data_IF_640664090313
#
_entry.id   IF_640664090313
#
_cell.length_a   1.000
_cell.length_b   1.000
_cell.length_c   1.000
_cell.angle_alpha   90.00
_cell.angle_beta   90.00
_cell.angle_gamma   90.00
#
_symmetry.space_group_name_H-M   'P 1'
#
loop_
_entity.id
_entity.type
_entity.pdbx_description
1 polymer ?
#
# COMPACT_ATOMS: atom_id res chain seq x y z
N UNK A 1 -28.75 -5.08 -0.90
CA UNK A 1 -27.94 -4.06 -0.16
C UNK A 1 -26.68 -3.44 -1.30
N UNK A 2 -25.98 -2.98 -0.81
CA UNK A 2 -24.82 -2.08 -1.82
C UNK A 2 -23.75 -1.69 -1.05
N UNK A 3 -23.09 -1.19 -1.34
CA UNK A 3 -22.35 -0.18 -0.26
C UNK A 3 -22.14 0.08 0.80
N UNK A 4 -21.88 -0.29 1.91
CA UNK A 4 -22.14 0.39 3.46
C UNK A 4 -21.67 1.58 3.97
N UNK A 5 -23.11 2.52 4.11
CA UNK A 5 -22.38 3.55 4.75
C UNK A 5 -21.99 3.99 6.19
N UNK A 6 -21.88 2.98 7.09
CA UNK A 6 -21.60 3.14 8.53
C UNK A 6 -20.61 1.89 8.77
N UNK A 7 -19.24 1.60 8.24
CA UNK A 7 -18.78 0.73 8.81
C UNK A 7 -17.55 0.69 9.28
N UNK A 8 -16.95 2.67 9.11
CA UNK A 8 -15.86 2.44 9.83
C UNK A 8 -14.56 2.33 9.05
N UNK A 9 -14.49 2.60 7.55
CA UNK A 9 -13.63 2.48 6.48
C UNK A 9 -11.78 2.18 7.04
N UNK A 10 -11.44 1.10 6.82
CA UNK A 10 -9.79 1.15 7.25
C UNK A 10 -9.19 1.32 6.01
N UNK A 11 -8.42 2.80 5.62
CA UNK A 11 -7.89 2.62 4.37
C UNK A 11 -6.24 2.76 4.52
N UNK A 12 -5.92 1.29 3.95
CA UNK A 12 -3.89 1.05 4.39
C UNK A 12 -3.42 2.29 3.30
N UNK A 13 -3.88 3.02 2.42
CA UNK A 13 -2.76 3.74 1.40
C UNK A 13 -3.12 5.42 1.93
N UNK A 14 -3.36 5.98 2.69
CA UNK A 14 -3.99 7.75 3.26
C UNK A 14 -2.41 8.24 3.06
N UNK A 15 -2.31 9.12 2.08
CA UNK A 15 -0.89 10.12 2.35
C UNK A 15 -1.61 11.80 2.21
N UNK A 16 -0.75 12.38 2.37
CA UNK A 16 -0.97 13.75 2.70
C UNK A 16 -0.56 14.75 1.49
N UNK A 17 -1.61 15.90 0.74
CA UNK A 17 -1.07 16.28 -0.42
C UNK A 17 0.69 17.04 -0.02
N UNK A 18 0.54 17.31 -1.10
CA UNK A 18 2.24 18.39 -1.15
C UNK A 18 1.40 19.93 -0.65
N UNK A 19 1.95 20.98 -0.21
CA UNK A 19 2.24 22.18 -0.50
C UNK A 19 2.86 22.71 -0.54
N UNK A 20 4.06 22.11 -1.55
CA UNK A 20 5.49 22.56 -1.95
C UNK A 20 5.92 21.56 -3.13
N UNK A 21 5.84 22.61 -4.46
CA UNK A 21 6.15 21.80 -5.67
C UNK A 21 7.71 21.12 -5.42
N UNK A 22 8.89 21.82 -4.49
CA UNK A 22 10.10 20.99 -4.24
C UNK A 22 10.00 19.71 -3.48
N UNK A 23 9.41 19.92 -2.58
CA UNK A 23 8.56 18.75 -1.85
C UNK A 23 8.37 17.64 -3.02
N UNK A 24 7.46 17.77 -3.42
CA UNK A 24 6.78 16.60 -4.51
C UNK A 24 7.38 16.16 -5.31
N UNK A 25 8.71 17.20 -5.97
CA UNK A 25 9.77 16.47 -6.66
C UNK A 25 10.49 15.96 -6.14
N UNK A 26 11.59 16.14 -4.74
CA UNK A 26 12.03 15.63 -3.86
C UNK A 26 11.89 14.00 -3.47
N UNK A 27 10.19 13.81 -3.41
CA UNK A 27 9.60 12.95 -2.69
C UNK A 27 10.08 12.04 -3.72
N UNK A 28 10.17 11.74 -5.37
CA UNK A 28 10.45 11.08 -6.45
C UNK A 28 12.27 10.95 -7.22
N UNK A 29 12.76 11.64 -6.29
CA UNK A 29 13.95 11.54 -6.94
C UNK A 29 15.34 10.43 -6.91
N UNK A 30 14.23 9.55 -5.66
CA UNK A 30 15.20 8.10 -5.55
C UNK A 30 15.51 7.09 -6.41
N UNK A 31 14.29 7.15 -7.70
CA UNK A 31 13.83 6.56 -9.16
C UNK A 31 15.12 7.18 -9.93
N UNK A 32 15.34 8.04 -9.74
CA UNK A 32 16.04 8.90 -11.08
C UNK A 32 17.39 8.03 -11.77
N UNK A 33 18.04 8.10 -10.73
CA UNK A 33 19.16 6.39 -11.29
C UNK A 33 18.63 5.21 -12.14
N UNK A 34 17.33 4.97 -11.95
CA UNK A 34 16.79 3.90 -12.94
C UNK A 34 16.54 4.55 -14.23
N UNK A 35 15.80 5.41 -14.20
CA UNK A 35 15.48 6.19 -15.71
C UNK A 35 16.53 5.71 -16.83
N UNK A 36 15.91 5.62 -18.21
CA UNK A 36 16.67 5.44 -19.18
C UNK A 36 16.83 6.83 -20.30
N UNK A 37 15.36 6.36 -20.66
CA UNK A 37 14.56 7.51 -21.34
C UNK A 37 14.42 9.24 -20.49
N UNK A 38 14.64 10.16 -21.76
CA UNK A 38 14.41 11.21 -21.84
C UNK A 38 13.16 11.86 -21.07
N UNK A 39 12.41 11.48 -21.77
CA UNK A 39 10.36 11.44 -20.67
C UNK A 39 10.47 11.07 -19.53
N UNK A 40 10.78 10.25 -19.11
CA UNK A 40 10.54 9.90 -17.67
C UNK A 40 11.97 10.94 -17.04
N UNK A 41 12.93 11.57 -17.39
CA UNK A 41 13.92 12.28 -16.63
C UNK A 41 13.29 13.20 -16.19
N UNK A 42 12.45 14.14 -17.40
CA UNK A 42 11.70 15.33 -17.64
C UNK A 42 10.48 15.26 -16.49
N UNK A 43 9.47 14.03 -16.67
CA UNK A 43 8.43 14.28 -16.12
C UNK A 43 8.51 13.65 -14.62
N UNK A 44 9.49 14.19 -13.73
CA UNK A 44 9.56 14.13 -12.44
C UNK A 44 8.98 14.24 -10.94
N UNK A 45 8.03 14.97 -11.81
CA UNK A 45 6.74 15.55 -10.60
C UNK A 45 5.87 14.48 -10.14
N UNK A 46 5.72 13.04 -10.82
CA UNK A 46 4.79 11.69 -10.48
C UNK A 46 5.63 10.77 -11.47
N UNK A 47 5.52 9.81 -10.79
CA UNK A 47 6.21 8.60 -11.56
C UNK A 47 4.71 7.55 -12.18
N UNK A 48 5.16 7.63 -13.46
CA UNK A 48 4.03 6.67 -14.13
C UNK A 48 2.57 7.88 -14.28
N UNK A 49 2.51 8.87 -14.33
CA UNK A 49 1.91 10.00 -14.78
C UNK A 49 1.25 9.70 -15.89
N UNK A 50 1.75 9.16 -16.50
CA UNK A 50 1.01 9.03 -18.08
C UNK A 50 -0.27 8.15 -17.67
N UNK A 51 -0.21 7.16 -16.97
CA UNK A 51 -1.28 6.02 -16.60
C UNK A 51 -2.18 6.74 -15.53
N UNK A 52 -2.53 7.98 -15.01
CA UNK A 52 -3.35 8.98 -14.16
C UNK A 52 -3.85 9.72 -14.94
N UNK A 53 -5.05 9.54 -15.26
CA UNK A 53 -6.10 10.50 -15.73
C UNK A 53 -5.95 12.20 -15.26
N UNK A 54 -5.79 12.04 -13.74
CA UNK A 54 -6.01 12.92 -12.90
C UNK A 54 -5.05 13.14 -11.40
N UNK A 55 -3.54 13.55 -12.08
CA UNK A 55 -2.55 13.56 -10.50
C UNK A 55 -3.25 14.77 -9.84
N UNK A 56 -3.08 14.45 -8.31
CA UNK A 56 -3.71 15.93 -7.30
C UNK A 56 -2.30 16.78 -7.67
N UNK A 57 -2.74 18.14 -8.32
CA UNK A 57 -2.13 19.51 -7.77
C UNK A 57 -1.25 19.49 -6.59
N UNK A 58 -0.54 20.44 -6.02
CA UNK A 58 -0.03 20.90 -4.72
C UNK A 58 -1.34 21.60 -4.57
N UNK A 59 -1.15 21.27 -3.23
CA UNK A 59 -2.22 22.42 -2.48
C UNK A 59 -1.79 23.38 -1.93
N UNK A 60 -2.63 24.68 -1.77
CA UNK A 60 -1.94 25.61 -0.95
C UNK A 60 -0.73 25.72 -0.19
N UNK A 61 0.25 26.27 0.19
CA UNK A 61 0.84 26.00 1.49
C UNK A 61 0.48 26.71 2.25
N UNK A 62 -0.51 27.35 2.31
CA UNK A 62 -1.40 28.15 3.89
C UNK A 62 -2.63 26.51 4.21
N UNK A 63 -2.51 26.03 3.36
CA UNK A 63 -3.39 24.48 3.62
C UNK A 63 -2.24 23.73 4.91
N UNK A 64 -2.91 23.51 6.31
CA UNK A 64 -2.29 21.92 6.93
C UNK A 64 -2.89 20.28 6.72
N UNK A 65 -1.69 19.97 5.82
CA UNK A 65 -2.21 19.02 5.17
C UNK A 65 -2.66 17.89 5.41
N UNK A 66 -2.10 17.64 6.93
CA UNK A 66 -2.79 16.64 7.93
C UNK A 66 -4.61 17.07 7.89
N UNK A 67 -4.91 18.31 8.54
CA UNK A 67 -6.07 18.67 8.85
C UNK A 67 -7.04 18.23 7.32
N UNK A 68 -6.54 18.54 5.80
CA UNK A 68 -7.18 18.64 5.01
C UNK A 68 -7.89 17.21 4.75
N UNK A 69 -6.40 16.36 5.01
CA UNK A 69 -6.65 14.89 5.29
C UNK A 69 -7.44 13.99 5.92
N UNK A 70 -7.57 14.56 7.14
CA UNK A 70 -8.63 14.66 7.98
C UNK A 70 -10.27 14.41 7.55
N UNK A 71 -10.18 15.92 6.95
CA UNK A 71 -11.94 16.04 6.51
C UNK A 71 -12.18 15.79 5.71
N UNK A 72 -11.06 15.21 4.51
CA UNK A 72 -11.58 14.40 3.67
C UNK A 72 -11.67 12.58 4.21
N UNK A 73 -10.88 12.61 5.53
CA UNK A 73 -11.21 11.30 5.70
C UNK A 73 -12.28 11.09 6.33
N UNK A 74 -12.95 12.25 7.30
CA UNK A 74 -14.15 12.42 7.36
C UNK A 74 -15.31 12.53 6.94
N UNK A 75 -15.41 13.00 5.64
CA UNK A 75 -16.17 13.10 4.56
C UNK A 75 -16.59 12.15 3.83
N UNK A 76 -15.65 11.29 4.12
CA UNK A 76 -15.90 9.84 3.21
C UNK A 76 -16.02 8.53 4.18
N UNK A 77 -16.06 8.63 5.24
CA UNK A 77 -16.18 7.57 6.64
C UNK A 77 -15.16 7.23 6.59
N UNK A 78 -13.57 7.59 6.29
CA UNK A 78 -12.58 5.97 6.47
C UNK A 78 -12.02 7.14 8.11
N UNK A 79 -12.49 6.00 9.16
CA UNK A 79 -11.93 6.35 10.61
C UNK A 79 -10.86 6.24 10.68
N UNK A 80 -10.47 5.05 9.78
CA UNK A 80 -8.45 4.89 10.49
C UNK A 80 -7.63 4.71 9.19
N UNK A 81 -6.77 5.91 9.08
CA UNK A 81 -5.85 5.75 7.55
C UNK A 81 -4.23 5.22 7.57
N UNK A 82 -3.47 4.51 7.23
CA UNK A 82 -2.12 3.92 7.19
C UNK A 82 -1.79 5.00 5.94
N UNK A 83 -0.76 5.64 6.77
CA UNK A 83 0.53 6.66 6.17
C UNK A 83 1.61 6.14 6.44
N UNK A 84 2.46 6.86 5.62
CA UNK A 84 3.91 6.52 5.34
C UNK A 84 4.54 7.47 6.38
N UNK A 85 5.95 7.01 7.20
CA UNK A 85 6.50 7.35 8.33
C UNK A 85 7.28 9.04 7.73
N UNK A 86 6.52 9.46 7.01
CA UNK A 86 7.05 11.11 6.80
C UNK A 86 7.29 12.13 7.73
N UNK A 87 7.42 13.46 7.47
CA UNK A 87 7.01 14.05 8.89
C UNK A 87 5.88 14.54 9.48
N UNK A 88 5.34 14.79 7.97
CA UNK A 88 3.39 14.67 7.91
C UNK A 88 2.99 13.72 9.07
N UNK A 89 3.07 12.22 8.37
CA UNK A 89 2.83 10.79 8.96
C UNK A 89 2.67 10.93 10.27
N UNK A 90 4.11 11.36 11.10
CA UNK A 90 4.87 11.04 12.20
C UNK A 90 3.80 11.99 12.87
N UNK A 91 3.69 12.90 12.57
CA UNK A 91 3.09 14.51 13.14
C UNK A 91 1.61 14.37 13.09
N UNK A 92 0.68 13.30 12.15
CA UNK A 92 -0.75 13.38 12.12
C UNK A 92 -0.43 12.13 12.94
N UNK A 93 0.27 11.32 13.69
CA UNK A 93 -0.23 9.80 14.32
C UNK A 93 0.18 10.66 15.64
N UNK A 94 1.06 11.47 16.02
CA UNK A 94 1.11 12.21 17.25
C UNK A 94 -0.19 13.25 17.07
N UNK A 95 -0.92 13.92 16.45
CA UNK A 95 -1.80 14.53 16.67
C UNK A 95 -3.45 13.76 17.06
N UNK A 96 -3.37 12.88 16.47
CA UNK A 96 -4.66 12.03 16.05
C UNK A 96 -4.10 10.85 16.21
N UNK A 97 -3.54 9.56 17.68
CA UNK A 97 -3.38 8.73 17.42
C UNK A 97 -4.23 7.62 16.68
N UNK A 98 -5.78 7.81 17.12
CA UNK A 98 -6.28 6.65 16.74
C UNK A 98 -7.38 7.14 15.42
N UNK A 99 -6.59 7.60 15.11
CA UNK A 99 -6.63 8.15 13.77
C UNK A 99 -5.66 7.39 12.25
N UNK A 100 -4.87 7.64 12.77
CA UNK A 100 -3.61 7.52 11.76
C UNK A 100 -2.71 6.14 12.40
N UNK A 101 -2.10 5.41 11.66
CA UNK A 101 -1.37 4.39 11.82
C UNK A 101 0.08 4.16 10.76
N UNK A 102 1.29 4.42 10.96
CA UNK A 102 2.37 4.46 10.40
C UNK A 102 2.63 3.25 9.58
N UNK A 103 3.01 3.35 8.83
CA UNK A 103 3.75 2.16 7.26
C UNK A 103 5.29 2.68 7.40
N UNK A 104 6.28 2.06 7.31
CA UNK A 104 7.90 2.46 6.67
C UNK A 104 7.81 1.96 5.62
N UNK A 105 8.03 2.45 4.25
CA UNK A 105 9.10 1.83 3.44
C UNK A 105 10.56 1.34 3.35
N UNK A 106 11.38 0.48 2.89
CA UNK A 106 12.56 0.07 2.96
C UNK A 106 13.04 0.79 1.90
N UNK A 107 13.97 1.61 2.16
CA UNK A 107 14.82 2.72 1.19
C UNK A 107 16.12 1.92 0.41
N UNK A 108 16.38 0.98 0.73
CA UNK A 108 17.69 0.32 0.37
C UNK A 108 17.92 -0.63 1.09
N UNK A 109 17.07 -1.91 0.64
CA UNK A 109 17.19 -3.75 0.25
C UNK A 109 18.56 -4.15 -0.05
N UNK A 110 19.93 -2.99 -0.74
CA UNK A 110 21.01 -3.79 -1.03
C UNK A 110 21.99 -3.26 0.19
N UNK A 111 21.26 -2.63 1.30
CA UNK A 111 21.79 -2.69 2.70
C UNK A 111 21.55 -3.34 3.73
N UNK A 112 21.41 -4.76 3.80
CA UNK A 112 20.71 -6.01 4.62
C UNK A 112 20.66 -5.50 5.71
N UNK A 113 21.57 -4.92 6.33
CA UNK A 113 22.02 -4.90 8.08
C UNK A 113 20.88 -3.70 8.40
N UNK A 114 21.36 -2.78 7.70
CA UNK A 114 20.49 -1.62 7.27
C UNK A 114 19.13 -1.56 7.25
N UNK A 115 18.42 -2.50 6.41
CA UNK A 115 17.12 -2.71 6.05
C UNK A 115 16.83 -3.03 7.24
N UNK A 116 17.33 -4.30 8.15
CA UNK A 116 16.78 -5.01 9.11
C UNK A 116 17.05 -3.86 10.89
N UNK A 117 18.14 -3.02 10.89
CA UNK A 117 18.31 -2.31 11.86
C UNK A 117 16.90 -0.92 11.48
N UNK A 118 16.82 -0.50 10.62
CA UNK A 118 15.54 0.27 10.36
C UNK A 118 14.31 0.17 11.00
N UNK A 119 13.73 -1.13 10.36
CA UNK A 119 12.61 -2.29 11.11
C UNK A 119 12.40 -1.85 12.60
N UNK A 120 13.53 -2.12 13.20
CA UNK A 120 13.86 -2.44 14.53
C UNK A 120 13.56 -1.23 15.36
N UNK A 121 14.19 -0.45 14.79
CA UNK A 121 14.10 1.17 15.01
C UNK A 121 12.80 1.85 14.91
N UNK A 122 12.53 1.67 13.78
CA UNK A 122 11.24 2.20 13.52
C UNK A 122 9.53 1.89 14.41
N UNK A 123 9.77 0.14 14.81
CA UNK A 123 8.60 -0.16 15.35
C UNK A 123 9.20 0.03 16.50
N UNK A 124 10.11 0.12 17.67
CA UNK A 124 10.89 0.84 18.90
C UNK A 124 10.37 2.17 19.09
N UNK A 125 10.20 3.14 17.68
CA UNK A 125 10.34 4.29 18.44
C UNK A 125 9.12 5.06 17.22
N UNK A 126 8.38 4.25 16.63
CA UNK A 126 7.49 4.73 15.93
C UNK A 126 5.65 4.01 15.97
N UNK A 127 6.26 2.88 16.73
CA UNK A 127 5.23 1.64 16.42
C UNK A 127 3.90 1.11 14.93
N UNK A 128 5.19 1.35 14.13
CA UNK A 128 4.74 1.07 12.68
C UNK A 128 3.81 -0.21 12.96
N UNK A 129 2.79 -0.24 11.98
CA UNK A 129 1.88 -1.33 12.22
C UNK A 129 2.42 -2.54 11.17
N UNK A 130 3.12 -1.51 9.65
CA UNK A 130 3.51 -2.77 8.69
C UNK A 130 4.95 -1.61 8.15
N UNK A 131 5.53 -2.91 7.26
CA UNK A 131 6.75 -2.26 6.60
C UNK A 131 6.04 -2.62 5.09
N UNK A 132 6.68 -1.42 4.11
CA UNK A 132 6.43 -1.80 2.76
C UNK A 132 7.69 -1.38 2.28
N UNK A 133 7.83 -2.55 0.46
CA UNK A 133 8.53 -2.67 -0.12
C UNK A 133 8.66 -2.16 -1.61
N UNK A 134 9.57 -1.77 -2.47
CA UNK A 134 9.42 -1.44 -3.62
C UNK A 134 10.57 -2.15 -4.34
N UNK A 135 10.70 -3.46 -4.66
CA UNK A 135 11.69 -4.03 -5.43
C UNK A 135 12.17 -3.22 -6.82
N UNK A 136 11.64 -2.73 -7.84
CA UNK A 136 12.04 -2.60 -8.52
C UNK A 136 12.30 -1.21 -8.40
N UNK A 137 12.02 -0.49 -6.97
CA UNK A 137 12.49 0.92 -6.82
C UNK A 137 14.14 0.76 -6.41
N UNK A 138 14.58 -0.17 -6.15
CA UNK A 138 16.01 -0.29 -5.37
C UNK A 138 16.96 -0.11 -6.82
N UNK A 139 18.19 0.93 -6.39
CA UNK A 139 19.13 0.63 -6.83
C UNK A 139 20.61 -0.31 -6.72
N UNK A 140 21.06 -1.15 -6.85
CA UNK A 140 20.48 -2.55 -7.82
C UNK A 140 19.05 -2.80 -7.86
N UNK A 141 18.16 -3.13 -8.78
CA UNK A 141 16.88 -3.26 -8.21
C UNK A 141 17.16 -5.23 -7.80
N UNK A 142 16.57 -5.44 -6.60
CA UNK A 142 16.02 -6.72 -5.92
C UNK A 142 14.58 -7.23 -6.11
N UNK A 143 15.11 -8.18 -6.54
CA UNK A 143 13.82 -9.03 -7.01
C UNK A 143 12.97 -9.54 -5.80
N UNK A 144 11.89 -10.30 -5.48
CA UNK A 144 11.37 -10.18 -4.22
C UNK A 144 12.33 -11.70 -3.48
N UNK A 145 12.29 -12.58 -4.25
CA UNK A 145 12.85 -13.76 -3.86
C UNK A 145 14.76 -13.91 -4.27
N UNK A 146 14.83 -12.72 -3.64
CA UNK A 146 16.31 -12.19 -3.73
C UNK A 146 16.85 -12.96 -2.08
N UNK A 147 18.13 -13.82 -1.82
CA UNK A 147 18.70 -13.86 -0.80
C UNK A 147 18.93 -12.57 -0.06
N UNK A 148 19.11 -11.68 -0.61
CA UNK A 148 19.53 -10.43 0.26
C UNK A 148 18.13 -9.91 0.66
N UNK A 149 16.77 -10.07 0.63
CA UNK A 149 15.53 -10.54 1.01
C UNK A 149 14.95 -10.84 2.46
N UNK A 150 15.89 -11.93 2.90
CA UNK A 150 15.42 -13.12 3.77
C UNK A 150 15.56 -12.10 5.51
N UNK A 151 16.89 -11.58 5.59
CA UNK A 151 17.17 -11.10 6.51
C UNK A 151 15.52 -10.25 6.90
N UNK A 152 14.95 -9.28 5.96
CA UNK A 152 14.11 -8.25 5.91
C UNK A 152 12.81 -9.51 6.63
N UNK A 153 12.86 -10.37 5.77
CA UNK A 153 11.70 -11.44 5.70
C UNK A 153 11.38 -12.41 7.47
N UNK A 154 12.71 -12.18 7.69
CA UNK A 154 13.14 -13.13 9.11
C UNK A 154 12.78 -11.97 10.42
N UNK A 155 13.14 -10.60 9.85
CA UNK A 155 12.73 -9.87 10.95
C UNK A 155 11.03 -9.12 10.88
N UNK A 156 10.80 -9.35 9.93
CA UNK A 156 9.51 -9.37 9.75
C UNK A 156 8.40 -10.37 10.54
N UNK A 157 8.82 -11.30 10.64
CA UNK A 157 8.29 -13.11 11.14
C UNK A 157 8.76 -12.22 12.80
N UNK A 158 10.20 -11.98 13.02
CA UNK A 158 10.18 -12.11 14.47
C UNK A 158 9.71 -10.55 15.32
N UNK A 159 9.69 -9.46 14.51
CA UNK A 159 8.69 -8.43 14.79
C UNK A 159 7.28 -8.92 14.81
N UNK A 160 6.75 -10.11 14.45
CA UNK A 160 5.29 -9.80 14.41
C UNK A 160 4.39 -9.03 13.41
N UNK A 161 5.23 -8.14 12.46
CA UNK A 161 4.82 -7.46 11.64
C UNK A 161 4.80 -7.51 10.05
N UNK A 162 3.28 -7.11 9.53
CA UNK A 162 3.63 -7.60 8.09
C UNK A 162 4.24 -6.91 6.76
N UNK A 163 4.46 -7.73 5.56
CA UNK A 163 5.49 -7.29 4.70
C UNK A 163 4.48 -6.47 3.61
N UNK A 164 4.37 -4.92 3.36
CA UNK A 164 3.55 -5.03 1.90
C UNK A 164 4.79 -4.95 1.28
N UNK A 165 4.57 -5.91 -0.38
CA UNK A 165 5.45 -5.65 -1.37
C UNK A 165 4.56 -5.51 -2.36
N UNK A 166 5.49 -4.59 -3.80
CA UNK A 166 4.75 -4.30 -5.31
C UNK A 166 5.16 -5.11 -5.91
N UNK A 167 4.11 -6.01 -6.29
CA UNK A 167 4.03 -6.72 -7.18
C UNK A 167 3.46 -6.65 -8.28
N UNK A 168 3.77 -6.87 -9.41
CA UNK A 168 3.34 -7.02 -10.95
C UNK A 168 4.02 -5.93 -11.76
N UNK A 169 3.62 -5.40 -12.61
CA UNK A 169 4.35 -4.68 -13.79
C UNK A 169 4.30 -3.00 -12.75
N UNK A 170 5.15 -2.77 -13.04
CA UNK A 170 5.67 -1.31 -12.21
C UNK A 170 5.42 -0.24 -13.34
N UNK A 171 4.67 0.35 -12.86
CA UNK A 171 4.04 2.05 -13.45
C UNK A 171 4.92 2.87 -14.21
N UNK A 172 6.52 3.15 -13.42
CA UNK A 172 7.35 4.20 -13.72
C UNK A 172 8.00 3.00 -15.10
N UNK A 173 8.74 3.88 -15.82
CA UNK A 173 9.47 3.10 -17.30
C UNK A 173 10.81 1.95 -16.78
N UNK A 174 10.84 1.38 -15.40
CA UNK A 174 11.92 0.39 -15.37
C UNK A 174 11.81 -1.26 -15.46
N UNK A 175 12.42 -1.87 -15.19
CA UNK A 175 12.29 -3.10 -15.88
C UNK A 175 11.42 -4.16 -14.46
N UNK A 176 10.30 -4.86 -14.82
CA UNK A 176 9.27 -5.20 -13.69
C UNK A 176 9.76 -6.72 -13.09
N UNK A 177 11.04 -7.14 -13.81
CA UNK A 177 10.85 -8.70 -13.39
C UNK A 177 11.30 -9.05 -11.89
N UNK A 178 12.27 -8.18 -11.18
CA UNK A 178 11.80 -7.98 -9.36
C UNK A 178 10.81 -8.25 -8.63
N UNK A 179 9.39 -7.30 -9.78
CA UNK A 179 8.04 -8.03 -8.96
C UNK A 179 7.34 -8.96 -9.69
N UNK A 180 8.07 -9.81 -10.38
CA UNK A 180 7.14 -11.49 -11.32
C UNK A 180 6.62 -11.71 -9.73
N UNK A 181 5.11 -11.85 -9.96
CA UNK A 181 4.21 -12.21 -8.79
C UNK A 181 4.90 -14.09 -8.64
N UNK A 182 5.29 -14.38 -9.17
CA UNK A 182 6.19 -16.06 -9.24
C UNK A 182 6.76 -15.95 -8.17
N UNK A 183 7.61 -14.97 -8.13
CA UNK A 183 8.56 -15.23 -7.15
C UNK A 183 8.10 -15.02 -5.52
N UNK A 184 6.54 -14.79 -5.24
CA UNK A 184 6.16 -14.77 -3.54
C UNK A 184 5.74 -16.32 -3.56
N UNK A 185 6.20 -17.19 -5.11
CA UNK A 185 5.28 -18.36 -3.98
C UNK A 185 6.75 -19.47 -3.32
N UNK A 186 8.21 -18.95 -3.74
CA UNK A 186 9.08 -19.18 -3.00
C UNK A 186 9.68 -18.62 -1.73
N UNK A 187 9.00 -17.07 -1.46
CA UNK A 187 9.09 -16.70 -0.19
C UNK A 187 7.76 -17.35 0.86
N UNK A 188 6.70 -17.12 0.49
CA UNK A 188 5.72 -18.34 1.30
C UNK A 188 6.40 -19.26 1.84
N UNK A 189 6.95 -20.31 0.97
CA UNK A 189 7.36 -21.52 1.56
C UNK A 189 8.35 -21.38 2.17
N UNK A 190 9.65 -20.33 2.12
CA UNK A 190 10.66 -20.52 3.20
C UNK A 190 10.36 -19.52 3.97
N UNK A 191 9.50 -18.76 4.17
CA UNK A 191 8.83 -17.97 5.70
C UNK A 191 7.32 -18.27 5.43
N UNK A 192 7.28 -19.42 6.09
CA UNK A 192 5.49 -19.84 6.08
C UNK A 192 4.29 -18.56 7.21
N UNK A 193 5.29 -18.05 8.44
CA UNK A 193 4.73 -17.50 9.15
C UNK A 193 4.63 -16.12 8.63
N UNK A 194 5.47 -15.77 7.37
CA UNK A 194 5.16 -14.10 6.94
C UNK A 194 3.40 -13.95 6.68
N UNK A 195 3.44 -12.99 6.96
CA UNK A 195 1.98 -12.05 6.39
C UNK A 195 2.20 -10.86 5.46
N UNK A 196 2.12 -11.74 4.10
CA UNK A 196 3.03 -10.58 3.02
C UNK A 196 1.52 -10.13 2.40
N UNK A 197 1.58 -8.93 2.17
CA UNK A 197 0.41 -8.21 1.59
C UNK A 197 0.99 -7.71 -0.15
N UNK A 198 0.22 -8.21 -0.91
CA UNK A 198 0.93 -7.32 -2.87
C UNK A 198 -0.10 -6.03 -2.64
N UNK A 199 0.98 -5.14 -2.60
CA UNK A 199 -0.05 -4.10 -3.64
C UNK A 199 0.27 -3.74 -4.93
N UNK A 200 0.09 -2.61 -5.76
CA UNK A 200 -0.41 -2.25 -6.96
C UNK A 200 -0.70 -3.69 -8.10
N UNK A 201 -1.70 -4.03 -7.31
CA UNK A 201 -2.39 -4.81 -8.68
C UNK A 201 -2.10 -6.39 -9.21
N UNK A 202 -0.72 -6.93 -9.10
CA UNK A 202 -0.24 -8.13 -9.09
C UNK A 202 -0.42 -8.35 -11.02
N UNK A 203 -0.64 -7.07 -11.68
CA UNK A 203 -0.77 -7.71 -13.44
C UNK A 203 0.52 -7.52 -14.03
N UNK A 204 0.45 -8.50 -15.32
CA UNK A 204 -0.71 -8.97 -15.68
C UNK A 204 -1.20 -10.65 -14.86
N UNK A 205 -0.62 -10.67 -13.45
CA UNK A 205 -0.46 -12.40 -13.25
C UNK A 205 -1.28 -12.31 -12.17
N UNK A 206 -2.60 -11.45 -11.79
CA UNK A 206 -3.50 -11.58 -11.01
C UNK A 206 -4.10 -13.34 -10.70
N UNK A 207 -4.54 -14.28 -12.10
CA UNK A 207 -4.61 -15.31 -12.13
C UNK A 207 -3.62 -16.06 -11.31
N UNK A 208 -2.36 -16.08 -11.46
CA UNK A 208 -1.51 -16.44 -10.49
C UNK A 208 -1.40 -15.91 -8.78
N UNK A 209 -1.63 -14.63 -9.03
CA UNK A 209 -1.64 -14.17 -7.15
C UNK A 209 -2.72 -14.33 -6.97
N UNK A 210 -4.09 -14.80 -7.29
CA UNK A 210 -5.17 -15.43 -7.15
C UNK A 210 -4.93 -17.50 -6.72
N UNK A 211 -4.22 -17.48 -7.34
CA UNK A 211 -3.88 -19.21 -7.14
C UNK A 211 -2.79 -19.25 -5.93
N UNK A 212 -1.82 -18.65 -6.00
CA UNK A 212 -0.86 -18.10 -4.47
C UNK A 212 -1.85 -17.51 -3.44
N UNK A 213 -2.49 -17.02 -3.28
CA UNK A 213 -3.35 -16.55 -2.04
C UNK A 213 -4.46 -17.78 -1.38
N UNK A 214 -4.91 -18.81 -2.80
CA UNK A 214 -5.61 -20.25 -2.23
C UNK A 214 -4.51 -20.87 -1.65
N UNK A 215 -3.33 -20.92 -1.91
CA UNK A 215 -2.14 -21.51 -1.68
C UNK A 215 -1.83 -21.34 0.03
N UNK A 216 -1.21 -20.24 -0.06
CA UNK A 216 -0.42 -19.81 0.81
C UNK A 216 -1.70 -19.06 2.19
N UNK A 217 -1.38 -19.65 3.29
CA UNK A 217 -2.31 -18.56 4.51
C UNK A 217 -1.85 -17.33 4.33
N UNK A 218 -0.56 -17.16 4.41
CA UNK A 218 0.02 -15.54 4.73
C UNK A 218 -0.15 -14.33 3.80
N UNK A 219 0.05 -15.08 2.54
CA UNK A 219 -0.62 -13.96 1.06
C UNK A 219 -1.88 -13.32 1.17
N UNK A 220 -1.84 -12.21 1.09
CA UNK A 220 -2.87 -11.41 1.18
C UNK A 220 -2.50 -10.36 -0.85
N UNK A 221 -3.72 -9.52 -0.68
CA UNK A 221 -3.65 -8.66 -1.13
C UNK A 221 -4.41 -7.22 -1.31
N UNK A 222 -3.72 -6.04 -1.73
CA UNK A 222 -4.35 -5.21 -1.13
C UNK A 222 -4.79 -4.27 -2.29
N UNK A 223 -5.97 -3.21 -3.16
CA UNK A 223 -6.15 -2.70 -4.07
C UNK A 223 -5.34 -1.53 -4.55
N UNK A 224 -4.50 -0.96 -3.58
CA UNK A 224 -3.77 0.23 -3.74
C UNK A 224 -3.36 0.49 -5.49
N UNK A 225 -3.55 1.78 -5.89
CA UNK A 225 -3.58 2.46 -7.03
C UNK A 225 -4.04 1.67 -8.31
N UNK A 226 -5.81 1.84 -8.09
CA UNK A 226 -6.00 0.87 -8.99
C UNK A 226 -7.93 2.09 -8.41
N UNK A 227 -8.09 2.54 -9.49
CA UNK A 227 -9.80 3.27 -8.96
C UNK A 227 -10.85 1.72 -9.03
N UNK A 228 -11.74 1.77 -8.35
CA UNK A 228 -12.24 1.05 -8.24
C UNK A 228 -13.04 0.04 -9.61
N UNK A 229 -13.19 1.09 -10.80
CA UNK A 229 -13.88 0.56 -11.86
C UNK A 229 -13.09 -0.14 -12.29
N UNK A 230 -11.39 0.11 -12.20
CA UNK A 230 -10.75 -1.02 -12.67
C UNK A 230 -10.24 -2.25 -11.93
N UNK A 231 -10.49 -2.65 -10.71
CA UNK A 231 -10.18 -3.81 -10.24
C UNK A 231 -10.35 -4.98 -11.02
N UNK A 232 -9.42 -5.62 -10.67
CA UNK A 232 -9.23 -6.61 -12.13
C UNK A 232 -10.19 -7.47 -12.00
N UNK A 233 -10.93 -8.33 -12.53
CA UNK A 233 -12.25 -8.94 -12.27
C UNK A 233 -11.80 -10.58 -11.84
N UNK A 234 -10.69 -11.13 -11.74
CA UNK A 234 -9.89 -12.43 -11.23
C UNK A 234 -10.14 -11.76 -9.66
N UNK A 235 -9.31 -10.74 -9.66
CA UNK A 235 -9.77 -10.32 -7.97
C UNK A 235 -11.10 -10.72 -7.69
N UNK A 236 -12.02 -9.69 -7.89
CA UNK A 236 -13.06 -9.04 -7.63
C UNK A 236 -14.11 -10.83 -7.59
N UNK A 237 -13.68 -11.41 -9.02
CA UNK A 237 -14.52 -12.99 -8.46
C UNK A 237 -14.16 -13.89 -7.50
N UNK A 238 -12.15 -13.81 -7.43
CA UNK A 238 -12.13 -14.50 -6.24
C UNK A 238 -12.74 -14.05 -4.67
N UNK A 239 -12.41 -12.86 -4.44
CA UNK A 239 -12.78 -12.44 -3.39
C UNK A 239 -14.61 -12.14 -3.20
N UNK A 240 -15.26 -12.90 -3.92
CA UNK A 240 -17.06 -12.86 -4.14
C UNK A 240 -17.01 -14.26 -3.90
N UNK A 241 -16.15 -14.83 -3.69
CA UNK A 241 -16.27 -16.61 -3.88
C UNK A 241 -15.43 -17.14 -2.55
N UNK A 242 -13.90 -17.26 -2.24
CA UNK A 242 -13.12 -17.75 -1.38
C UNK A 242 -12.35 -17.14 -0.98
N UNK A 243 -12.17 -15.80 -1.10
CA UNK A 243 -11.14 -14.89 -1.23
C UNK A 243 -11.70 -13.57 -0.47
N UNK A 244 -12.67 -13.86 0.62
CA UNK A 244 -13.35 -12.40 1.09
C UNK A 244 -12.15 -11.86 1.74
N UNK A 245 -11.57 -13.03 2.81
CA UNK A 245 -10.77 -12.49 3.67
C UNK A 245 -9.46 -12.30 3.69
N UNK A 246 -9.02 -12.10 2.32
CA UNK A 246 -7.51 -12.33 1.26
C UNK A 246 -7.52 -10.83 0.85
N UNK A 247 -8.48 -10.17 0.64
CA UNK A 247 -7.99 -9.05 -0.45
C UNK A 247 -8.42 -7.47 0.66
N UNK A 248 -7.98 -6.83 0.77
CA UNK A 248 -7.68 -5.67 1.80
C UNK A 248 -8.24 -4.28 0.98
N UNK A 249 -8.56 -3.47 1.67
CA UNK A 249 -8.75 -1.81 0.91
C UNK A 249 -7.56 -1.09 1.14
N UNK A 250 -7.57 -0.50 0.30
CA UNK A 250 -6.11 0.51 0.34
C UNK A 250 -5.93 1.60 -1.22
N UNK A 251 -6.46 2.65 -0.78
CA UNK A 251 -6.46 3.42 -1.44
C UNK A 251 -5.27 3.98 -2.66
N UNK A 252 -4.91 4.79 -2.03
CA UNK A 252 -3.82 5.89 -3.22
C UNK A 252 -4.20 7.18 -3.18
N UNK A 253 -4.69 7.93 -1.73
CA UNK A 253 -5.17 9.22 -1.54
C UNK A 253 -3.42 10.09 -1.13
N UNK A 254 -3.61 10.70 -1.55
CA UNK A 254 -3.74 11.81 -2.73
C UNK A 254 -3.01 11.71 -3.81
N UNK A 255 -2.40 10.71 -3.86
CA UNK A 255 -0.90 10.90 -5.00
C UNK A 255 -1.72 10.71 -6.35
N UNK A 256 -2.71 9.10 -6.67
CA UNK A 256 -3.46 9.17 -7.84
C UNK A 256 -4.68 9.11 -7.90
N UNK A 257 -5.68 8.96 -6.46
CA UNK A 257 -7.02 8.62 -6.74
C UNK A 257 -7.58 9.72 -5.54
N UNK A 258 -8.41 10.70 -6.00
CA UNK A 258 -9.44 11.24 -4.56
C UNK A 258 -9.86 10.21 -3.76
N UNK A 259 -9.95 10.53 -2.30
CA UNK A 259 -11.31 9.76 -1.93
C UNK A 259 -12.79 9.87 -2.25
N UNK A 260 -13.20 11.07 -2.96
CA UNK A 260 -14.29 10.92 -3.77
C UNK A 260 -14.38 10.12 -4.57
N UNK A 261 -13.33 9.80 -5.45
CA UNK A 261 -13.44 9.31 -6.72
C UNK A 261 -13.71 7.11 -7.05
N UNK A 262 -12.74 7.68 -5.44
CA UNK A 262 -12.86 5.70 -4.89
C UNK A 262 -13.99 5.44 -4.75
N UNK A 263 -15.06 6.03 -3.87
CA UNK A 263 -15.95 5.94 -2.56
C UNK A 263 -17.29 6.45 -3.99
N UNK A 264 -17.25 6.95 -4.55
CA UNK A 264 -18.07 7.31 -5.59
C UNK A 264 -18.67 5.99 -6.99
N UNK A 265 -16.99 5.63 -7.21
CA UNK A 265 -16.84 4.24 -7.63
C UNK A 265 -17.26 3.05 -7.54
N UNK A 266 -16.99 3.35 -6.32
CA UNK A 266 -17.55 1.93 -4.93
C UNK A 266 -18.87 1.84 -5.07
N UNK A 267 -19.57 2.92 -5.17
CA UNK A 267 -20.89 2.93 -4.88
C UNK A 267 -21.80 2.41 -6.48
N UNK A 268 -21.08 3.05 -7.39
CA UNK A 268 -21.58 2.80 -8.49
C UNK A 268 -21.81 1.46 -9.07
N UNK A 269 -20.47 0.84 -9.35
CA UNK A 269 -20.13 -0.44 -9.60
C UNK A 269 -20.63 -1.69 -8.80
N UNK A 270 -20.18 -1.21 -7.73
CA UNK A 270 -20.71 -2.22 -6.30
C UNK A 270 -20.02 -3.84 -7.06
N UNK A 271 -18.71 -4.07 -6.92
CA UNK A 271 -17.76 -5.23 -7.53
C UNK A 271 -18.35 -5.89 -6.32
N UNK A 272 -18.28 -5.52 -5.15
CA UNK A 272 -18.25 -7.10 -4.17
C UNK A 272 -20.16 -7.59 -3.33
N UNK A 273 -19.70 -8.57 -2.98
CA UNK A 273 -21.34 -9.07 -2.16
C UNK A 273 -21.58 -8.20 -1.15
N UNK A 274 -22.51 -7.94 -0.56
CA UNK A 274 -22.60 -7.85 0.78
C UNK A 274 -21.90 -8.13 1.69
N UNK A 275 -21.81 -9.70 1.77
CA UNK A 275 -20.73 -10.35 2.70
C UNK A 275 -19.37 -10.02 2.65
N UNK A 276 -18.70 -9.29 1.60
CA UNK A 276 -17.26 -9.11 1.62
C UNK A 276 -17.29 -7.84 1.71
N UNK A 277 -17.70 -7.13 1.58
CA UNK A 277 -17.61 -5.11 1.83
C UNK A 277 -17.10 -5.13 3.20
N UNK A 278 -17.13 -5.01 4.69
CA UNK A 278 -17.07 -5.42 5.77
C UNK A 278 -15.47 -6.10 5.65
N UNK A 279 -15.56 -6.79 5.38
CA UNK A 279 -13.92 -7.98 5.15
C UNK A 279 -13.16 -7.06 4.42
N UNK A 280 -13.41 -6.31 3.03
CA UNK A 280 -12.65 -5.75 2.28
C UNK A 280 -12.70 -4.17 3.46
N UNK A 281 -13.20 -3.27 3.52
CA UNK A 281 -13.37 -2.65 4.21
C UNK A 281 -12.72 -2.45 5.35
N UNK A 282 -12.55 -3.27 6.08
CA UNK A 282 -12.07 -3.18 7.97
C UNK A 282 -11.70 -4.33 8.21
N UNK A 283 -12.40 -5.04 8.12
CA UNK A 283 -12.20 -6.82 9.20
C UNK A 283 -11.33 -7.37 8.75
N UNK A 284 -10.42 -7.26 7.70
CA UNK A 284 -9.46 -8.03 6.80
C UNK A 284 -7.67 -7.18 7.53
N UNK A 285 -8.06 -5.70 7.64
CA UNK A 285 -7.56 -4.90 7.93
C UNK A 285 -6.98 -5.09 9.50
N UNK A 286 -8.30 -5.26 10.24
CA UNK A 286 -7.76 -5.18 11.71
C UNK A 286 -6.73 -6.64 11.94
N UNK A 287 -7.64 -7.98 11.28
CA UNK A 287 -7.11 -8.94 11.53
C UNK A 287 -5.65 -8.92 10.84
N UNK A 288 -4.79 -8.61 9.50
CA UNK A 288 -4.01 -8.40 9.17
C UNK A 288 -2.88 -8.18 9.95
N UNK A 289 -3.23 -6.89 10.39
CA UNK A 289 -2.38 -5.76 10.64
C UNK A 289 -2.12 -5.66 12.64
N UNK A 290 -3.51 -6.64 12.91
CA UNK A 290 -3.84 -7.29 14.52
C UNK A 290 -3.98 -5.52 15.15
N UNK A 291 -4.68 -4.84 14.79
CA UNK A 291 -5.49 -3.72 15.46
C UNK A 291 -6.25 -3.88 16.55
N UNK A 292 -6.87 -4.75 16.65
CA UNK A 292 -7.87 -4.98 17.94
C UNK A 292 -7.09 -4.57 19.19
N UNK A 293 -6.01 -4.88 19.23
CA UNK A 293 -5.32 -4.98 20.43
C UNK A 293 -4.78 -3.22 20.72
N UNK A 294 -4.04 -2.51 19.36
CA UNK A 294 -3.29 -1.16 19.12
C UNK A 294 -4.69 -0.17 19.34
N UNK A 295 -5.66 -0.36 19.20
CA UNK A 295 -6.80 0.86 18.69
C UNK A 295 -8.62 0.50 19.02
N UNK A 296 -8.59 -0.59 20.27
CA UNK A 296 -9.86 -1.00 20.28
C UNK A 296 -10.74 -1.20 19.56
N UNK A 297 -10.47 -1.20 18.37
CA UNK A 297 -10.95 -1.99 17.46
C UNK A 297 -11.70 -3.17 17.44
N UNK A 298 -12.89 -3.02 17.46
CA UNK A 298 -13.26 -4.82 17.45
C UNK A 298 -14.49 -4.79 16.38
#
# INVERSE_FOLDING_TARGET
MGFPDDIGIIDLGIGFPYTDVEKKKAAYQFMRPLYKDQASLEEMEFPAEYMFKNVPDVVSPDIDPIEWTLHEMDKWGVQVGMCGMSEDGIEAKRRYPDRFMLTMELKNTNDVIGSVRSIKEAKAEHDIVAVGCFPCGQFPQVPINDPKMYPVYATCVEEDIPLFMNAGIVGPRMPSYPQHVEHLDRVCYDFPELTLVTRHGCEPWEKLAMKLMLKWPGLHYCTSAFAPKHYPEDIVKYANTRGAEKILYCGYFPAGISLERQFTEMREFNPFKDTVWPKFLRENAIRVLKLDQKLGLS
#
